data_IF_224883942151
#
_entry.id   IF_224883942151
#
_cell.length_a   1.000
_cell.length_b   1.000
_cell.length_c   1.000
_cell.angle_alpha   90.00
_cell.angle_beta   90.00
_cell.angle_gamma   90.00
#
_symmetry.space_group_name_H-M   'P 1'
#
loop_
_entity.id
_entity.type
_entity.pdbx_description
1 polymer ?
#
# COMPACT_ATOMS: atom_id res chain seq x y z
N UNK A 1 -22.21 -26.78 -4.52
CA UNK A 1 -21.20 -26.19 -5.41
C UNK A 1 -21.94 -24.72 -6.14
N UNK A 2 -22.87 -24.69 -6.80
CA UNK A 2 -23.57 -23.58 -7.20
C UNK A 2 -23.94 -22.03 -6.44
N UNK A 3 -24.43 -22.30 -4.85
CA UNK A 3 -24.82 -20.99 -4.19
C UNK A 3 -23.48 -20.56 -3.82
N UNK A 4 -21.80 -21.03 -3.74
CA UNK A 4 -21.01 -20.39 -3.70
C UNK A 4 -20.54 -19.66 -4.35
N UNK A 5 -20.36 -20.06 -6.06
CA UNK A 5 -20.14 -19.67 -6.98
C UNK A 5 -21.43 -18.25 -7.30
N UNK A 6 -22.56 -18.36 -7.06
CA UNK A 6 -23.52 -17.36 -7.07
C UNK A 6 -23.08 -16.42 -5.80
N UNK A 7 -22.81 -16.38 -4.97
CA UNK A 7 -22.13 -15.53 -3.74
C UNK A 7 -20.48 -14.90 -4.22
N UNK A 8 -19.87 -15.48 -4.54
CA UNK A 8 -18.42 -15.04 -5.47
C UNK A 8 -18.86 -14.47 -6.46
N UNK A 9 -19.23 -14.76 -7.93
CA UNK A 9 -20.00 -13.22 -8.64
C UNK A 9 -20.79 -12.46 -8.70
N UNK A 10 -21.43 -12.30 -7.40
CA UNK A 10 -22.16 -11.17 -6.96
C UNK A 10 -21.14 -10.55 -6.30
N UNK A 11 -19.99 -10.51 -5.09
CA UNK A 11 -19.36 -9.67 -4.65
C UNK A 11 -18.11 -9.21 -5.88
N UNK A 12 -17.66 -10.40 -6.50
CA UNK A 12 -16.67 -10.05 -7.85
C UNK A 12 -17.30 -8.75 -8.45
N UNK A 13 -19.09 -8.72 -8.69
CA UNK A 13 -19.46 -7.57 -9.53
C UNK A 13 -19.65 -6.31 -8.93
N UNK A 14 -20.04 -6.48 -7.80
CA UNK A 14 -20.04 -5.26 -6.89
C UNK A 14 -18.87 -4.50 -6.57
N UNK A 15 -17.48 -5.67 -6.10
CA UNK A 15 -16.30 -4.95 -6.39
C UNK A 15 -16.00 -4.25 -7.38
N UNK A 16 -16.00 -4.63 -8.61
CA UNK A 16 -15.63 -4.40 -10.12
C UNK A 16 -16.50 -2.83 -10.33
N UNK A 17 -18.19 -2.58 -9.92
CA UNK A 17 -18.76 -1.47 -9.90
C UNK A 17 -17.78 -0.40 -9.16
N UNK A 18 -17.82 -0.60 -7.67
CA UNK A 18 -16.84 0.10 -6.97
C UNK A 18 -15.14 0.87 -7.61
N UNK A 19 -15.29 -0.54 -8.19
CA UNK A 19 -13.35 -0.20 -9.13
C UNK A 19 -13.47 0.88 -10.27
N UNK A 20 -14.75 0.39 -11.14
CA UNK A 20 -15.04 0.87 -12.54
C UNK A 20 -15.36 2.97 -12.04
N UNK A 21 -16.32 2.96 -11.01
CA UNK A 21 -16.72 4.34 -10.83
C UNK A 21 -15.96 5.06 -9.79
N UNK A 22 -14.99 4.55 -9.16
CA UNK A 22 -14.36 4.98 -8.13
C UNK A 22 -12.86 5.46 -8.51
N UNK A 23 -12.75 4.52 -9.10
CA UNK A 23 -11.10 4.81 -10.19
C UNK A 23 -9.78 5.21 -9.83
N UNK A 24 -10.59 7.08 -9.91
CA UNK A 24 -9.38 8.08 -9.43
C UNK A 24 -9.54 7.84 -8.43
N UNK A 25 -11.04 8.24 -7.55
CA UNK A 25 -10.83 8.22 -6.06
C UNK A 25 -10.04 7.18 -4.98
N UNK A 26 -10.00 5.77 -5.65
CA UNK A 26 -9.48 4.91 -4.81
C UNK A 26 -7.83 5.14 -5.65
N UNK A 27 -7.43 5.26 -6.77
CA UNK A 27 -5.98 5.06 -7.07
C UNK A 27 -5.61 6.05 -5.54
N UNK A 28 -5.75 7.06 -5.91
CA UNK A 28 -5.44 8.69 -4.64
C UNK A 28 -5.08 7.64 -3.51
N UNK A 29 -6.20 7.08 -2.95
CA UNK A 29 -6.41 6.69 -1.45
C UNK A 29 -5.80 5.08 -1.53
N UNK A 30 -5.60 4.76 -2.71
CA UNK A 30 -4.52 3.74 -2.49
C UNK A 30 -3.05 3.48 -2.55
N UNK A 31 -2.14 4.60 -3.39
CA UNK A 31 -1.03 4.80 -3.45
C UNK A 31 -0.27 5.21 -2.38
N UNK A 32 -0.74 6.31 -1.34
CA UNK A 32 -0.23 5.86 -0.58
C UNK A 32 0.44 5.26 0.75
N UNK A 33 -1.02 4.72 0.57
CA UNK A 33 -0.92 2.88 1.71
C UNK A 33 -0.28 2.35 1.16
N UNK A 34 -0.17 1.67 -0.54
CA UNK A 34 0.91 0.41 -0.88
C UNK A 34 2.47 1.85 -0.58
N UNK A 35 2.33 3.06 -0.71
CA UNK A 35 3.68 3.89 -0.15
C UNK A 35 4.35 3.70 0.88
N UNK A 36 3.30 3.52 2.10
CA UNK A 36 3.12 3.02 3.40
C UNK A 36 4.22 1.76 3.73
N UNK A 37 3.43 1.00 2.81
CA UNK A 37 4.27 -0.38 3.57
C UNK A 37 4.96 -0.77 3.10
N UNK A 38 5.39 -0.07 1.89
CA UNK A 38 6.83 -0.90 1.20
C UNK A 38 8.03 -0.16 2.24
N UNK A 39 8.10 1.19 2.14
CA UNK A 39 8.61 2.24 3.37
C UNK A 39 8.52 1.67 4.26
N UNK A 40 7.90 0.86 5.07
CA UNK A 40 7.68 0.62 6.23
C UNK A 40 8.51 -1.07 6.25
N UNK A 41 8.60 -1.89 5.43
CA UNK A 41 9.13 -3.00 4.91
C UNK A 41 10.46 -2.62 4.91
N UNK A 42 10.86 -1.98 4.23
CA UNK A 42 12.47 -1.04 3.64
C UNK A 42 12.94 -0.45 4.87
N UNK A 43 12.54 -0.12 5.63
CA UNK A 43 12.72 0.27 6.77
C UNK A 43 13.20 -0.67 8.43
N UNK A 44 12.34 -1.46 8.25
CA UNK A 44 11.90 -2.51 9.24
C UNK A 44 13.47 -3.88 8.96
N UNK A 45 13.18 -3.94 7.44
CA UNK A 45 14.41 -5.10 6.72
C UNK A 45 15.89 -4.55 7.07
N UNK A 46 15.92 -3.48 6.65
CA UNK A 46 17.36 -2.55 6.73
C UNK A 46 17.92 -2.34 8.47
N UNK A 47 17.14 -2.29 9.65
CA UNK A 47 17.17 -2.43 10.99
C UNK A 47 17.30 -4.23 11.10
N UNK A 48 16.51 -4.89 10.29
CA UNK A 48 17.00 -6.45 10.93
C UNK A 48 18.37 -6.99 10.25
N UNK A 49 18.51 -6.48 9.09
CA UNK A 49 19.95 -6.71 8.77
C UNK A 49 21.27 -5.97 9.50
N UNK A 50 20.67 -4.71 9.96
CA UNK A 50 21.86 -4.03 10.26
C UNK A 50 22.09 -4.85 12.33
N UNK A 51 21.13 -5.35 13.21
CA UNK A 51 21.24 -5.87 14.27
C UNK A 51 20.57 -7.04 13.96
N UNK A 52 20.89 -7.94 13.50
CA UNK A 52 20.53 -9.43 13.62
C UNK A 52 19.58 -10.15 13.89
N UNK A 53 18.74 -9.43 14.59
CA UNK A 53 17.65 -9.72 15.19
C UNK A 53 16.36 -9.90 13.92
N UNK A 54 15.25 -10.50 14.90
CA UNK A 54 14.46 -11.17 14.03
C UNK A 54 13.55 -9.32 12.65
N UNK A 55 12.68 -9.55 12.31
CA UNK A 55 11.60 -9.20 11.45
C UNK A 55 10.45 -8.39 12.77
N UNK A 56 10.75 -7.17 12.93
CA UNK A 56 10.36 -6.47 13.80
C UNK A 56 10.43 -7.24 15.20
N UNK A 57 11.30 -7.42 15.74
CA UNK A 57 11.63 -8.00 16.89
C UNK A 57 12.28 -6.57 18.17
N UNK A 58 12.77 -5.35 17.40
CA UNK A 58 12.96 -4.51 18.03
C UNK A 58 12.14 -3.41 18.41
N UNK A 59 11.95 -2.67 19.18
CA UNK A 59 11.27 -1.26 19.42
C UNK A 59 11.94 -0.32 17.78
N UNK A 60 13.38 -0.23 17.69
CA UNK A 60 14.06 0.30 16.96
C UNK A 60 13.75 0.27 15.38
N UNK A 61 13.57 -1.18 15.33
CA UNK A 61 12.55 -1.68 13.93
C UNK A 61 11.17 -0.88 13.58
N UNK A 62 10.21 -1.07 14.56
CA UNK A 62 8.93 -0.50 14.45
C UNK A 62 8.94 1.01 14.34
N UNK A 63 9.96 1.81 15.39
CA UNK A 63 10.40 3.13 14.92
C UNK A 63 10.69 3.76 13.56
N UNK A 64 11.39 2.78 13.10
CA UNK A 64 12.35 3.40 12.10
C UNK A 64 11.46 2.77 10.23
N UNK A 65 10.35 1.58 10.65
CA UNK A 65 9.73 1.14 9.87
C UNK A 65 8.89 2.36 9.56
N UNK A 66 8.29 2.78 10.79
CA UNK A 66 7.35 3.81 10.33
C UNK A 66 7.70 5.23 10.10
N UNK A 67 8.69 5.71 10.67
CA UNK A 67 8.94 6.45 9.92
C UNK A 67 9.25 6.77 8.04
N UNK A 68 10.06 5.77 8.15
CA UNK A 68 10.12 5.50 6.22
C UNK A 68 9.04 5.34 6.01
N UNK A 69 8.06 4.54 6.13
CA UNK A 69 6.78 4.28 5.94
C UNK A 69 6.33 5.36 5.48
N UNK A 70 6.18 6.46 7.09
CA UNK A 70 5.19 7.33 6.85
C UNK A 70 6.33 8.54 5.46
N UNK A 71 7.49 8.94 5.17
CA UNK A 71 7.79 9.60 4.22
C UNK A 71 7.53 8.77 2.88
N UNK A 72 7.68 7.30 2.49
CA UNK A 72 7.28 7.08 1.14
C UNK A 72 5.83 7.23 0.85
N UNK A 73 4.80 6.93 2.11
CA UNK A 73 3.96 7.68 1.72
C UNK A 73 3.37 9.38 1.65
N UNK A 74 4.08 9.98 2.10
CA UNK A 74 4.08 10.86 1.42
C UNK A 74 5.02 11.28 0.02
N UNK A 75 5.72 10.57 -0.28
CA UNK A 75 6.69 10.95 -1.43
C UNK A 75 5.35 10.10 -2.58
N UNK A 76 4.38 8.99 -2.39
CA UNK A 76 3.69 8.67 -3.12
C UNK A 76 2.86 9.83 -4.18
N UNK A 77 2.92 11.09 -3.31
CA UNK A 77 1.79 12.23 -4.28
C UNK A 77 2.56 12.84 -4.87
N UNK A 78 4.23 12.80 -4.51
CA UNK A 78 4.68 12.93 -6.30
C UNK A 78 4.74 12.11 -7.22
N UNK A 79 4.99 10.90 -7.02
CA UNK A 79 4.22 10.28 -8.04
C UNK A 79 3.28 10.28 -8.44
N UNK A 80 2.06 10.61 -8.19
CA UNK A 80 0.95 11.02 -8.53
C UNK A 80 1.31 12.39 -9.59
N UNK A 81 1.46 13.46 -8.71
CA UNK A 81 1.69 14.50 -9.71
C UNK A 81 2.48 14.27 -11.08
N UNK A 82 3.69 13.23 -10.48
CA UNK A 82 4.64 13.07 -12.14
C UNK A 82 3.88 12.16 -13.12
N UNK A 83 2.65 11.11 -12.83
CA UNK A 83 1.91 10.80 -13.66
C UNK A 83 0.96 11.27 -14.01
N UNK A 84 0.69 12.16 -13.69
CA UNK A 84 -0.74 13.47 -14.51
C UNK A 84 -0.07 13.98 -15.12
N UNK A 85 1.39 14.38 -14.74
CA UNK A 85 2.20 15.44 -15.67
C UNK A 85 2.76 14.78 -16.78
N UNK A 86 2.93 13.41 -16.84
CA UNK A 86 3.59 12.34 -18.31
C UNK A 86 2.26 12.01 -19.12
N UNK A 87 1.01 11.75 -18.23
CA UNK A 87 -0.45 12.18 -19.23
C UNK A 87 -1.08 12.91 -19.85
N UNK A 88 -0.45 14.26 -19.34
CA UNK A 88 -0.98 15.58 -19.74
C UNK A 88 -0.10 15.85 -20.92
#
# INVERSE_FOLDING_TARGET
MGFSVFCGTLIALFLGLIICFSGYRLFLMLLPIWGFFFGFALGAETLQLLFGAGFLANITGWVVGFIVGAIFAVLSYLFYAFAVAVIA
#
